data_IF_400491956835
#
_entry.id   IF_400491956835
#
_cell.length_a   1.000
_cell.length_b   1.000
_cell.length_c   1.000
_cell.angle_alpha   90.00
_cell.angle_beta   90.00
_cell.angle_gamma   90.00
#
_symmetry.space_group_name_H-M   'P 1'
#
loop_
_entity.id
_entity.type
_entity.pdbx_description
1 polymer ?
#
# COMPACT_ATOMS: atom_id res chain seq x y z
N UNK A 1 -28.66 -36.05 29.60
CA UNK A 1 -27.39 -35.87 30.05
C UNK A 1 -26.89 -34.37 29.31
N UNK A 2 -27.15 -33.37 29.94
CA UNK A 2 -26.76 -32.07 29.22
C UNK A 2 -24.80 -32.32 29.21
N UNK A 3 -24.67 -32.19 28.05
CA UNK A 3 -23.09 -32.04 27.50
C UNK A 3 -22.77 -30.73 27.81
N UNK A 4 -21.77 -30.06 28.84
CA UNK A 4 -21.17 -29.40 28.98
C UNK A 4 -20.28 -28.82 28.17
N UNK A 5 -21.28 -27.73 27.05
CA UNK A 5 -20.54 -26.61 25.71
C UNK A 5 -19.93 -26.02 26.67
N UNK A 6 -18.32 -26.15 27.05
CA UNK A 6 -17.52 -25.36 27.17
C UNK A 6 -17.37 -24.13 26.56
N UNK A 7 -17.97 -22.86 26.90
CA UNK A 7 -17.97 -21.79 26.43
C UNK A 7 -16.62 -21.84 25.87
N UNK A 8 -15.91 -21.58 25.00
CA UNK A 8 -14.43 -20.93 24.41
C UNK A 8 -14.60 -19.22 24.47
N UNK A 9 -13.89 -19.11 25.41
CA UNK A 9 -13.38 -17.55 25.90
C UNK A 9 -12.41 -17.13 24.87
N UNK A 10 -12.84 -16.84 23.57
CA UNK A 10 -11.81 -15.73 22.70
C UNK A 10 -11.57 -14.96 23.22
N UNK A 11 -10.15 -14.05 22.64
CA UNK A 11 -9.63 -12.62 22.96
C UNK A 11 -9.98 -12.22 21.64
N UNK A 12 -10.35 -11.04 21.39
CA UNK A 12 -10.48 -10.23 20.31
C UNK A 12 -9.85 -8.92 20.24
N UNK A 13 -8.56 -8.83 19.67
CA UNK A 13 -7.60 -7.68 19.27
C UNK A 13 -8.02 -6.94 18.23
N UNK A 14 -8.58 -5.34 18.73
CA UNK A 14 -8.62 -4.59 17.58
C UNK A 14 -7.26 -3.20 17.78
N UNK A 15 -6.93 -3.33 16.37
CA UNK A 15 -5.30 -2.16 16.53
C UNK A 15 -5.66 -0.86 15.38
N UNK A 16 -5.46 0.26 16.52
CA UNK A 16 -5.69 1.45 15.31
C UNK A 16 -4.22 1.76 15.26
N UNK A 17 -3.74 1.70 14.15
CA UNK A 17 -2.62 2.23 13.59
C UNK A 17 -2.32 3.85 13.35
N UNK A 18 -1.57 4.50 13.98
CA UNK A 18 -0.92 6.04 13.77
C UNK A 18 0.59 5.83 13.04
N UNK A 19 1.08 6.94 12.75
CA UNK A 19 2.53 7.26 12.59
C UNK A 19 3.31 6.82 13.63
N UNK A 20 2.85 7.74 14.90
CA UNK A 20 3.04 7.57 15.93
C UNK A 20 3.03 6.37 17.59
N UNK A 21 2.10 6.10 17.43
CA UNK A 21 1.88 5.56 18.03
C UNK A 21 0.64 4.36 17.72
N UNK A 22 0.10 3.23 18.13
CA UNK A 22 -1.19 2.25 17.75
C UNK A 22 -1.75 2.26 19.10
N UNK A 23 -3.34 2.47 18.88
CA UNK A 23 -4.17 2.25 20.30
C UNK A 23 -4.44 0.96 20.17
N UNK A 24 -4.86 0.17 21.48
CA UNK A 24 -5.15 -0.93 20.88
C UNK A 24 -6.51 -1.72 22.34
N UNK A 25 -7.27 -2.16 21.60
CA UNK A 25 -8.19 -2.72 22.49
C UNK A 25 -8.27 -4.30 22.35
N UNK A 26 -8.55 -4.71 23.38
CA UNK A 26 -8.10 -6.39 24.07
C UNK A 26 -9.90 -6.92 24.42
N UNK A 27 -10.36 -7.60 24.20
CA UNK A 27 -11.79 -7.78 24.96
C UNK A 27 -11.84 -9.41 24.66
N UNK A 28 -12.69 -10.59 25.77
CA UNK A 28 -13.31 -11.15 25.63
C UNK A 28 -14.62 -11.69 25.17
N UNK A 29 -14.92 -12.91 25.12
CA UNK A 29 -16.02 -12.91 24.77
C UNK A 29 -17.31 -12.49 26.31
N UNK A 30 -16.73 -12.00 27.36
CA UNK A 30 -18.02 -11.56 28.57
C UNK A 30 -18.02 -10.68 28.42
N UNK A 31 -17.19 -9.39 27.56
CA UNK A 31 -17.46 -8.18 27.10
C UNK A 31 -16.41 -7.32 27.99
N UNK A 32 -15.43 -8.20 29.01
CA UNK A 32 -14.32 -7.34 29.95
C UNK A 32 -13.65 -6.82 28.64
N UNK A 33 -12.72 -5.58 28.78
CA UNK A 33 -12.17 -5.05 27.90
C UNK A 33 -10.19 -4.67 28.82
N UNK A 34 -9.71 -4.72 27.98
CA UNK A 34 -8.42 -3.99 28.33
C UNK A 34 -7.60 -3.16 27.31
N UNK A 35 -7.65 -1.60 27.25
CA UNK A 35 -6.63 -1.09 26.18
C UNK A 35 -5.37 -0.91 26.65
N UNK A 36 -4.54 -1.02 26.19
CA UNK A 36 -3.27 -0.31 25.90
C UNK A 36 -2.93 0.04 24.59
N UNK A 37 -1.54 0.85 24.65
CA UNK A 37 -0.95 1.65 23.55
C UNK A 37 0.77 1.28 23.74
N UNK A 38 1.07 1.23 22.34
CA UNK A 38 2.51 0.97 21.74
C UNK A 38 2.85 2.03 21.01
N UNK A 39 4.43 1.82 20.72
CA UNK A 39 4.64 2.90 19.71
C UNK A 39 4.52 2.19 18.15
N UNK A 40 4.49 2.98 17.76
CA UNK A 40 4.36 2.59 15.74
C UNK A 40 5.29 1.51 15.45
N UNK A 41 4.95 0.32 15.23
CA UNK A 41 6.19 -0.43 14.91
C UNK A 41 6.86 -1.67 15.63
N UNK A 42 6.40 -1.01 17.02
CA UNK A 42 6.79 -2.20 18.38
C UNK A 42 6.06 -3.24 18.40
N UNK A 43 6.06 -4.16 18.03
CA UNK A 43 5.67 -5.56 17.76
C UNK A 43 5.71 -5.96 19.28
N UNK A 44 7.13 -6.08 19.50
CA UNK A 44 7.53 -6.61 20.97
C UNK A 44 6.91 -6.08 22.16
N UNK A 45 6.78 -4.60 22.53
CA UNK A 45 5.51 -4.39 23.22
C UNK A 45 4.11 -4.58 23.11
N UNK A 46 3.63 -4.51 21.95
CA UNK A 46 2.04 -5.19 21.21
C UNK A 46 2.28 -6.56 22.03
N UNK A 47 3.38 -7.42 21.58
CA UNK A 47 3.03 -8.98 21.83
C UNK A 47 2.91 -8.95 23.45
N UNK A 48 3.33 -8.33 23.92
CA UNK A 48 3.95 -8.40 25.35
C UNK A 48 2.64 -8.41 25.90
N UNK A 49 2.18 -7.02 25.76
CA UNK A 49 0.53 -6.92 26.11
C UNK A 49 -0.60 -7.56 25.62
N UNK A 50 -0.42 -8.11 24.66
CA UNK A 50 -1.73 -9.54 24.25
C UNK A 50 -1.32 -10.68 25.06
N UNK A 51 -0.18 -10.86 25.23
CA UNK A 51 0.06 -12.19 26.51
C UNK A 51 -0.37 -11.82 27.68
N UNK A 52 -0.17 -10.41 28.50
CA UNK A 52 -0.45 -10.14 29.63
C UNK A 52 -2.37 -10.20 29.84
N UNK A 53 -3.01 -9.70 28.62
CA UNK A 53 -4.68 -9.87 28.21
C UNK A 53 -4.92 -10.95 28.30
N UNK A 54 -4.38 -12.41 27.81
CA UNK A 54 -4.35 -13.39 27.65
C UNK A 54 -4.73 -14.27 29.14
N UNK A 55 -3.69 -13.73 29.88
CA UNK A 55 -3.54 -14.16 31.60
C UNK A 55 -4.55 -13.64 32.20
N UNK A 56 -4.91 -12.04 32.07
CA UNK A 56 -6.14 -11.46 33.10
C UNK A 56 -7.35 -11.43 32.53
N UNK A 57 -7.75 -11.68 30.88
CA UNK A 57 -9.35 -11.62 30.10
C UNK A 57 -9.54 -13.17 30.33
N UNK A 58 -8.78 -13.79 30.28
CA UNK A 58 -9.14 -15.57 30.54
C UNK A 58 -8.96 -15.97 29.40
N UNK A 59 -8.09 -16.40 28.45
CA UNK A 59 -8.21 -16.31 27.26
C UNK A 59 -8.47 -18.39 27.22
N UNK A 60 -9.24 -19.33 26.70
CA UNK A 60 -9.31 -20.62 26.49
C UNK A 60 -9.87 -20.85 25.27
N UNK A 61 -9.79 -20.10 24.11
CA UNK A 61 -9.91 -20.35 22.80
C UNK A 61 -9.26 -19.92 22.16
N UNK A 62 -9.10 -19.13 21.21
CA UNK A 62 -8.14 -18.42 19.95
C UNK A 62 -8.50 -17.22 20.10
N UNK A 63 -7.19 -16.55 19.76
CA UNK A 63 -6.21 -15.16 19.60
C UNK A 63 -7.21 -14.69 18.46
N UNK A 64 -7.84 -13.16 18.52
CA UNK A 64 -8.36 -13.02 16.76
C UNK A 64 -7.37 -11.68 16.64
N UNK A 65 -7.83 -10.78 16.12
CA UNK A 65 -6.94 -9.93 15.57
C UNK A 65 -7.25 -9.12 14.46
N UNK A 66 -7.53 -7.34 14.26
CA UNK A 66 -8.52 -7.11 13.34
C UNK A 66 -7.16 -5.48 13.26
N UNK A 67 -6.95 -5.11 12.05
CA UNK A 67 -6.58 -3.86 11.51
C UNK A 67 -7.56 -3.33 10.49
N UNK A 68 -7.87 -1.90 10.41
CA UNK A 68 -8.43 -1.59 8.90
C UNK A 68 -7.01 -1.39 7.96
N UNK A 69 -7.20 -1.66 6.73
CA UNK A 69 -6.34 -1.54 5.95
C UNK A 69 -5.24 -0.03 5.65
N UNK A 70 -4.88 -0.27 5.14
CA UNK A 70 -3.66 1.22 5.30
C UNK A 70 -2.27 1.11 4.42
N UNK A 71 -1.50 2.42 4.08
CA UNK A 71 -0.73 2.42 2.75
C UNK A 71 0.46 1.70 3.66
N UNK A 72 0.59 1.52 4.85
CA UNK A 72 1.91 0.56 5.44
C UNK A 72 2.29 -0.82 4.80
N UNK A 73 1.09 -1.19 3.31
CA UNK A 73 1.66 -2.59 3.11
C UNK A 73 0.78 -3.69 4.73
N UNK A 74 1.41 -4.44 4.56
CA UNK A 74 0.53 -6.02 5.37
C UNK A 74 1.94 -6.85 6.39
N UNK A 75 2.64 -5.82 6.70
CA UNK A 75 3.92 -6.40 6.91
C UNK A 75 3.39 -7.21 8.74
N UNK A 76 1.94 -6.23 9.12
CA UNK A 76 2.07 -6.44 10.57
C UNK A 76 0.85 -8.19 11.03
N UNK A 77 0.37 -8.19 9.86
CA UNK A 77 -0.21 -9.17 9.03
C UNK A 77 0.55 -10.13 9.35
N UNK A 78 1.43 -10.05 8.64
CA UNK A 78 2.60 -11.43 8.57
C UNK A 78 3.43 -11.90 9.65
N UNK A 79 4.05 -10.68 10.58
CA UNK A 79 3.94 -10.62 11.93
C UNK A 79 2.90 -11.14 12.96
N UNK A 80 1.77 -10.72 12.98
CA UNK A 80 0.74 -11.20 14.05
C UNK A 80 0.75 -12.80 13.60
N UNK A 81 0.39 -13.32 12.26
CA UNK A 81 0.30 -14.65 11.93
C UNK A 81 1.23 -15.28 12.10
N UNK A 82 2.69 -14.79 12.06
CA UNK A 82 3.50 -15.58 12.88
C UNK A 82 3.85 -15.83 14.16
N UNK A 83 3.14 -15.62 14.68
CA UNK A 83 3.13 -15.59 15.91
C UNK A 83 1.56 -16.61 16.60
N UNK A 84 1.18 -17.50 15.20
CA UNK A 84 -0.34 -17.96 15.71
C UNK A 84 -1.49 -16.87 15.46
N UNK A 85 -1.33 -15.69 15.43
CA UNK A 85 -2.69 -15.02 16.30
C UNK A 85 -3.38 -14.68 14.66
N UNK A 86 -4.94 -15.12 14.65
CA UNK A 86 -5.90 -15.00 13.44
C UNK A 86 -6.01 -14.06 13.43
N UNK A 87 -5.32 -13.36 12.54
CA UNK A 87 -5.78 -11.45 12.01
C UNK A 87 -6.51 -11.68 10.77
N UNK A 88 -7.22 -10.49 10.72
CA UNK A 88 -7.96 -9.95 9.58
C UNK A 88 -7.95 -8.80 8.99
N UNK A 89 -7.87 -8.43 8.10
CA UNK A 89 -7.81 -6.79 7.67
C UNK A 89 -8.74 -6.24 7.19
N UNK A 90 -8.95 -5.69 7.59
CA UNK A 90 -10.78 -5.48 7.48
C UNK A 90 -10.35 -3.93 6.27
N UNK A 91 -11.41 -3.62 5.11
CA UNK A 91 -10.94 -2.76 3.82
C UNK A 91 -11.46 -1.54 4.78
N UNK A 92 -10.95 -0.65 4.88
CA UNK A 92 -11.11 1.00 5.07
C UNK A 92 -12.73 1.73 4.18
N UNK A 93 -12.00 1.54 3.60
CA UNK A 93 -13.02 1.59 1.85
C UNK A 93 -14.73 1.31 2.10
N UNK A 94 -14.42 0.30 2.70
CA UNK A 94 -15.46 -0.63 2.86
C UNK A 94 -17.12 -0.10 3.75
N UNK A 95 -16.25 0.65 4.89
CA UNK A 95 -16.80 1.29 6.03
C UNK A 95 -17.62 2.24 5.85
N UNK A 96 -18.90 2.62 6.31
CA UNK A 96 -19.42 4.62 5.96
C UNK A 96 -18.67 5.64 7.02
N UNK A 97 -17.55 4.94 7.96
CA UNK A 97 -16.35 5.83 8.83
C UNK A 97 -15.90 5.05 9.33
N UNK A 98 -15.01 5.82 10.10
CA UNK A 98 -13.62 5.30 10.79
C UNK A 98 -13.96 5.10 11.96
N UNK A 99 -14.33 3.31 12.28
CA UNK A 99 -14.78 2.67 13.59
C UNK A 99 -14.03 3.01 14.67
N UNK A 100 -14.25 3.11 16.13
CA UNK A 100 -14.29 3.09 17.57
C UNK A 100 -13.19 1.51 17.61
N UNK A 101 -12.45 1.46 18.75
CA UNK A 101 -11.66 0.44 18.90
C UNK A 101 -12.87 -0.69 19.31
N UNK A 102 -13.56 -0.70 20.18
CA UNK A 102 -14.70 -1.16 20.15
C UNK A 102 -15.39 -1.71 19.27
N UNK A 103 -15.79 -0.59 18.56
CA UNK A 103 -16.99 -1.41 16.89
C UNK A 103 -15.92 -2.36 16.32
N UNK A 104 -14.11 -1.74 15.94
CA UNK A 104 -13.35 -3.02 15.62
C UNK A 104 -13.72 -4.17 15.73
N UNK A 105 -13.77 -4.66 17.30
CA UNK A 105 -13.95 -5.68 18.29
C UNK A 105 -15.38 -6.15 17.52
N UNK A 106 -16.82 -5.83 17.60
CA UNK A 106 -17.79 -5.75 17.36
C UNK A 106 -17.60 -6.80 16.01
N UNK A 107 -17.05 -5.89 15.11
CA UNK A 107 -16.99 -6.03 13.33
C UNK A 107 -15.99 -7.36 13.37
N UNK A 108 -15.13 -7.51 14.37
CA UNK A 108 -14.34 -8.64 14.15
C UNK A 108 -15.05 -10.23 14.86
N UNK A 109 -15.86 -9.55 15.41
CA UNK A 109 -16.57 -11.08 16.81
C UNK A 109 -18.00 -11.10 15.58
N UNK A 110 -18.25 -10.21 14.73
CA UNK A 110 -19.40 -10.40 13.97
C UNK A 110 -18.94 -11.79 12.38
N UNK A 111 -17.61 -10.89 12.18
CA UNK A 111 -16.71 -11.97 10.89
C UNK A 111 -16.42 -13.44 11.51
N UNK A 112 -16.14 -13.87 13.06
CA UNK A 112 -15.79 -15.10 13.19
C UNK A 112 -16.87 -15.86 13.51
N UNK A 113 -18.07 -15.65 13.42
CA UNK A 113 -19.32 -15.94 13.97
C UNK A 113 -20.32 -16.29 12.96
N UNK A 114 -20.07 -15.41 11.72
CA UNK A 114 -20.89 -15.16 10.69
C UNK A 114 -20.26 -14.28 9.35
N UNK A 115 -19.31 -15.13 8.82
CA UNK A 115 -18.13 -14.90 8.14
C UNK A 115 -19.30 -14.63 6.90
N UNK A 116 -20.30 -14.97 6.35
CA UNK A 116 -20.83 -15.09 5.32
C UNK A 116 -22.28 -13.54 5.36
N UNK A 117 -22.33 -13.38 6.65
CA UNK A 117 -23.06 -12.57 6.44
C UNK A 117 -22.85 -10.78 7.24
N UNK A 118 -21.39 -11.01 7.02
CA UNK A 118 -20.57 -9.32 7.47
C UNK A 118 -20.91 -8.05 6.55
N UNK A 119 -21.38 -7.09 7.03
CA UNK A 119 -21.81 -5.66 6.36
C UNK A 119 -20.19 -5.19 5.69
N UNK A 120 -19.04 -5.68 5.91
CA UNK A 120 -18.01 -4.82 5.55
C UNK A 120 -17.10 -5.91 4.81
N UNK A 121 -15.72 -5.33 4.03
CA UNK A 121 -15.36 -6.12 3.00
C UNK A 121 -13.46 -7.03 3.96
N UNK A 122 -13.71 -7.79 3.77
CA UNK A 122 -12.09 -8.04 4.49
C UNK A 122 -10.92 -7.77 3.22
N UNK A 123 -10.18 -7.80 3.77
CA UNK A 123 -8.94 -7.81 2.13
C UNK A 123 -8.38 -8.74 2.51
N UNK A 124 -8.22 -9.64 1.04
CA UNK A 124 -7.65 -10.68 0.62
C UNK A 124 -5.79 -10.40 0.60
N UNK A 125 -5.27 -10.50 2.01
CA UNK A 125 -3.98 -10.21 1.97
C UNK A 125 -3.05 -10.37 1.24
N UNK A 126 -2.37 -10.03 -0.03
CA UNK A 126 -1.64 -11.17 -1.00
C UNK A 126 -0.23 -11.58 -0.25
N UNK A 127 -0.06 -12.37 -1.01
CA UNK A 127 1.51 -12.63 -0.56
C UNK A 127 2.08 -12.21 -0.80
N UNK A 128 3.83 -12.50 -0.32
CA UNK A 128 5.04 -11.45 0.24
C UNK A 128 5.32 -10.90 -1.34
N UNK A 129 5.33 -12.21 -2.69
CA UNK A 129 5.82 -11.80 -4.10
C UNK A 129 4.60 -11.30 -4.39
N UNK A 130 3.46 -11.64 -4.62
CA UNK A 130 2.41 -10.82 -4.66
C UNK A 130 2.51 -8.99 -4.50
N UNK A 131 3.13 -8.86 -3.36
CA UNK A 131 2.84 -7.46 -2.74
C UNK A 131 4.40 -6.35 -3.49
N UNK A 132 5.14 -7.51 -4.13
CA UNK A 132 6.61 -7.24 -4.38
C UNK A 132 6.39 -6.54 -5.76
N UNK A 133 5.65 -7.95 -6.82
CA UNK A 133 5.23 -7.54 -8.13
C UNK A 133 4.34 -6.19 -8.07
N UNK A 134 3.16 -5.81 -7.50
CA UNK A 134 2.56 -4.70 -7.06
C UNK A 134 3.69 -3.32 -6.90
N UNK A 135 4.59 -3.81 -6.00
CA UNK A 135 5.31 -2.56 -5.80
C UNK A 135 6.22 -2.13 -7.16
N UNK A 136 7.12 -3.09 -7.53
CA UNK A 136 8.07 -2.75 -8.95
C UNK A 136 6.82 -2.37 -10.21
N UNK A 137 5.73 -2.92 -9.96
CA UNK A 137 4.67 -2.07 -11.21
C UNK A 137 4.01 -0.84 -10.55
N UNK A 138 4.39 -0.09 -9.69
CA UNK A 138 3.87 1.22 -9.08
C UNK A 138 5.23 2.25 -9.40
N UNK A 139 6.11 1.23 -9.30
CA UNK A 139 7.46 2.13 -9.57
C UNK A 139 7.57 2.47 -11.13
N UNK A 140 7.61 1.69 -12.30
CA UNK A 140 7.38 1.48 -13.37
C UNK A 140 6.65 2.31 -13.86
N UNK A 141 5.62 2.39 -13.25
CA UNK A 141 4.42 3.52 -13.54
C UNK A 141 4.67 5.14 -13.11
N UNK A 142 4.84 5.38 -12.43
CA UNK A 142 5.70 6.43 -12.05
C UNK A 142 7.08 6.69 -12.47
N UNK A 143 7.81 6.18 -12.82
CA UNK A 143 9.01 6.61 -13.59
C UNK A 143 8.58 6.40 -15.21
N UNK A 144 7.26 6.00 -15.38
CA UNK A 144 6.97 6.21 -16.66
C UNK A 144 6.07 7.56 -16.78
N UNK A 145 5.31 8.09 -16.02
CA UNK A 145 4.52 9.19 -15.93
C UNK A 145 5.87 10.60 -15.81
N UNK A 146 6.92 10.64 -15.23
CA UNK A 146 7.95 11.51 -15.12
C UNK A 146 8.45 11.41 -16.46
N UNK A 147 9.00 10.32 -17.05
CA UNK A 147 9.84 10.77 -18.64
C UNK A 147 8.64 11.61 -19.01
N UNK A 148 7.52 11.20 -19.50
CA UNK A 148 6.37 11.91 -19.61
C UNK A 148 6.55 13.15 -19.68
N UNK A 149 6.34 13.56 -18.54
CA UNK A 149 6.16 14.88 -17.48
C UNK A 149 7.62 15.86 -18.57
N UNK A 150 9.01 15.19 -18.69
CA UNK A 150 10.36 15.74 -19.11
C UNK A 150 10.14 16.02 -20.04
N UNK A 151 9.73 14.90 -20.97
CA UNK A 151 9.21 15.02 -22.51
C UNK A 151 8.32 15.94 -22.44
N UNK A 152 7.35 16.37 -22.21
CA UNK A 152 6.39 17.37 -22.50
C UNK A 152 6.67 18.95 -21.64
N UNK A 153 7.58 18.75 -20.75
CA UNK A 153 8.24 20.26 -20.85
C UNK A 153 9.29 20.65 -21.77
N UNK A 154 10.16 19.91 -21.83
CA UNK A 154 11.22 20.29 -23.19
C UNK A 154 10.14 20.60 -24.09
N UNK A 155 9.36 19.66 -24.65
CA UNK A 155 8.35 20.18 -26.19
C UNK A 155 7.59 21.68 -25.97
N UNK A 156 7.35 21.59 -24.81
CA UNK A 156 6.82 23.42 -23.87
C UNK A 156 8.25 24.13 -24.19
N UNK A 157 8.86 23.80 -23.77
CA UNK A 157 9.99 24.94 -23.82
C UNK A 157 10.60 25.21 -25.24
N UNK A 158 10.55 23.93 -26.41
CA UNK A 158 10.89 24.56 -27.44
C UNK A 158 9.74 25.27 -28.16
N UNK A 159 8.50 24.80 -28.14
CA UNK A 159 7.33 25.33 -28.66
C UNK A 159 7.22 27.11 -28.54
N UNK A 160 7.49 27.48 -26.88
CA UNK A 160 7.44 28.57 -26.95
C UNK A 160 8.89 29.69 -27.59
N UNK A 161 9.73 28.75 -28.49
CA UNK A 161 10.74 29.27 -29.47
C UNK A 161 10.60 29.08 -30.61
N UNK A 162 9.21 28.80 -30.67
CA UNK A 162 9.09 28.35 -32.09
C UNK A 162 9.19 26.83 -32.70
N UNK A 163 10.01 26.31 -31.83
CA UNK A 163 10.14 25.01 -32.29
C UNK A 163 9.43 24.19 -32.21
N UNK A 164 8.74 23.13 -33.23
CA UNK A 164 7.92 22.19 -33.35
C UNK A 164 7.95 21.00 -33.17
N UNK A 165 9.61 20.86 -34.49
CA UNK A 165 9.64 20.08 -35.24
C UNK A 165 10.74 19.10 -34.55
N UNK A 166 11.65 19.05 -33.46
CA UNK A 166 12.67 19.10 -32.90
C UNK A 166 12.36 17.79 -31.96
N UNK A 167 13.10 17.18 -31.93
CA UNK A 167 13.02 16.30 -31.07
C UNK A 167 13.70 16.99 -29.64
N UNK A 168 13.13 16.23 -28.85
CA UNK A 168 13.53 17.67 -27.42
C UNK A 168 14.99 16.55 -26.61
N UNK A 169 14.90 15.43 -27.17
CA UNK A 169 15.87 14.62 -26.23
C UNK A 169 17.47 14.48 -26.83
N UNK A 170 17.30 14.43 -28.15
CA UNK A 170 18.46 14.58 -29.26
C UNK A 170 18.71 15.66 -29.36
N UNK A 171 18.17 17.01 -29.07
CA UNK A 171 19.17 18.33 -29.67
C UNK A 171 19.97 18.81 -28.48
N UNK A 172 20.47 20.03 -29.67
CA UNK A 172 21.85 20.45 -28.71
C UNK A 172 21.30 22.30 -28.02
N UNK A 173 20.52 22.32 -27.24
CA UNK A 173 20.23 23.31 -26.97
C UNK A 173 21.05 24.62 -27.48
N UNK A 174 22.39 24.76 -26.94
CA UNK A 174 23.30 25.88 -27.56
C UNK A 174 22.91 26.41 -29.05
N UNK A 175 22.82 25.32 -29.75
CA UNK A 175 22.45 25.33 -31.37
C UNK A 175 21.47 25.96 -32.00
N UNK A 176 20.42 25.64 -31.39
CA UNK A 176 19.08 26.03 -31.27
C UNK A 176 19.03 27.50 -31.82
N UNK A 177 18.28 28.06 -32.59
CA UNK A 177 17.87 29.17 -32.99
C UNK A 177 16.42 29.26 -32.89
N UNK A 178 15.20 30.28 -32.36
CA UNK A 178 14.12 30.74 -32.19
C UNK A 178 13.68 31.46 -34.07
N UNK A 179 12.40 31.39 -33.69
CA UNK A 179 11.65 31.77 -35.27
C UNK A 179 12.25 32.90 -35.72
N UNK A 180 12.84 34.01 -34.62
CA UNK A 180 13.50 34.95 -35.59
C UNK A 180 14.59 34.64 -35.85
N UNK A 181 14.99 33.30 -35.88
CA UNK A 181 16.85 33.34 -36.25
C UNK A 181 17.73 33.75 -34.90
N UNK A 182 17.17 34.51 -33.87
CA UNK A 182 18.20 34.36 -32.80
C UNK A 182 18.59 33.25 -32.07
N UNK A 183 19.17 32.98 -31.44
CA UNK A 183 20.35 31.75 -30.72
C UNK A 183 18.74 32.11 -28.88
N UNK A 184 18.36 31.23 -28.79
CA UNK A 184 17.79 30.57 -27.66
C UNK A 184 18.60 31.59 -26.08
N UNK A 185 17.46 32.35 -25.59
CA UNK A 185 17.96 32.39 -24.18
C UNK A 185 19.18 31.47 -23.10
N UNK A 186 19.81 32.11 -22.14
CA UNK A 186 20.76 30.95 -21.90
C UNK A 186 20.20 30.48 -20.62
N UNK A 187 18.83 31.05 -20.32
CA UNK A 187 18.27 30.40 -18.89
C UNK A 187 17.34 29.41 -20.10
N UNK A 188 17.00 29.02 -21.05
CA UNK A 188 15.96 28.11 -21.58
C UNK A 188 17.17 26.90 -22.19
N UNK A 189 18.39 27.39 -22.48
CA UNK A 189 18.98 26.52 -22.77
C UNK A 189 19.84 25.77 -21.68
N UNK A 190 19.74 26.10 -20.53
CA UNK A 190 20.10 25.88 -19.36
C UNK A 190 19.38 24.47 -18.79
N UNK A 191 18.19 25.45 -18.94
CA UNK A 191 16.86 24.62 -18.31
C UNK A 191 16.20 23.07 -19.12
N UNK A 192 16.50 23.61 -20.46
CA UNK A 192 16.45 22.31 -21.68
C UNK A 192 17.57 21.24 -21.27
N UNK A 193 19.01 21.81 -20.90
CA UNK A 193 19.94 20.65 -20.58
C UNK A 193 19.97 19.66 -19.20
N UNK A 194 18.92 20.58 -18.27
CA UNK A 194 18.67 20.02 -17.03
C UNK A 194 17.64 19.11 -17.43
N UNK A 195 16.56 19.48 -17.82
CA UNK A 195 15.86 18.16 -18.51
C UNK A 195 15.94 16.99 -19.16
N UNK A 196 16.72 17.95 -20.18
CA UNK A 196 17.42 16.07 -20.69
C UNK A 196 18.35 15.62 -19.90
N UNK A 197 19.18 16.05 -18.76
CA UNK A 197 19.66 14.98 -17.70
C UNK A 197 18.86 14.74 -16.98
N UNK A 198 17.57 14.95 -16.46
CA UNK A 198 16.92 14.26 -15.65
C UNK A 198 16.21 13.17 -16.63
N UNK A 199 15.36 13.35 -17.62
CA UNK A 199 14.82 11.99 -18.86
C UNK A 199 15.64 11.07 -18.64
N UNK A 200 17.63 11.26 -18.77
CA UNK A 200 18.57 10.06 -19.00
C UNK A 200 18.08 9.60 -17.77
N UNK A 201 18.23 10.25 -17.19
CA UNK A 201 18.01 9.15 -15.00
C UNK A 201 16.93 8.22 -15.59
N UNK A 202 15.85 9.22 -15.11
CA UNK A 202 14.45 8.56 -15.11
C UNK A 202 14.34 7.54 -16.36
N UNK A 203 15.13 7.87 -17.67
CA UNK A 203 14.81 6.62 -18.59
C UNK A 203 15.51 5.18 -18.07
N UNK A 204 16.93 5.67 -17.79
CA UNK A 204 17.85 4.12 -16.93
C UNK A 204 17.03 3.55 -16.16
N UNK A 205 16.89 4.43 -14.82
CA UNK A 205 15.91 3.71 -14.22
C UNK A 205 14.77 3.21 -14.36
N UNK A 206 14.11 3.61 -15.21
CA UNK A 206 12.78 2.98 -16.22
C UNK A 206 12.94 1.85 -16.55
N UNK A 207 14.13 1.53 -17.83
CA UNK A 207 14.63 0.44 -18.37
C UNK A 207 14.88 -1.03 -17.08
N UNK A 208 15.61 0.07 -16.25
CA UNK A 208 15.96 -1.32 -14.85
C UNK A 208 14.63 -2.17 -14.73
N UNK A 209 13.71 -1.02 -14.32
CA UNK A 209 12.24 -1.77 -13.32
C UNK A 209 11.94 -2.57 -14.55
N UNK A 210 11.66 -2.19 -15.66
CA UNK A 210 10.66 -2.32 -16.74
C UNK A 210 11.25 -4.12 -16.89
N UNK A 211 12.69 -4.62 -16.96
CA UNK A 211 13.35 -5.55 -16.75
C UNK A 211 12.97 -6.30 -15.91
N UNK A 212 13.14 -6.01 -14.29
CA UNK A 212 12.49 -6.48 -13.32
C UNK A 212 11.26 -6.45 -13.53
N UNK A 213 10.25 -6.33 -13.56
CA UNK A 213 8.99 -6.26 -14.04
C UNK A 213 8.78 -7.09 -14.65
N UNK A 214 9.24 -7.84 -16.05
CA UNK A 214 8.88 -8.70 -17.17
C UNK A 214 9.44 -9.75 -16.44
N UNK A 215 10.42 -9.89 -15.80
CA UNK A 215 11.02 -11.28 -15.18
C UNK A 215 9.75 -11.49 -13.88
N UNK A 216 8.99 -11.01 -13.72
CA UNK A 216 8.64 -11.54 -12.19
C UNK A 216 6.56 -11.08 -12.68
N UNK A 217 6.50 -10.73 -14.00
CA UNK A 217 4.77 -10.60 -14.70
C UNK A 217 4.60 -12.14 -14.94
N UNK A 218 3.81 -12.72 -14.00
CA UNK A 218 2.70 -13.82 -14.01
C UNK A 218 2.80 -14.13 -15.80
N UNK A 219 2.38 -15.29 -16.51
CA UNK A 219 1.82 -14.77 -17.68
C UNK A 219 0.54 -14.70 -17.86
N UNK A 220 0.27 -13.36 -18.71
CA UNK A 220 -0.97 -13.03 -19.20
C UNK A 220 -1.98 -13.76 -19.33
N UNK A 221 -3.46 -14.32 -19.29
CA UNK A 221 -3.78 -15.07 -20.10
C UNK A 221 -3.75 -14.43 -21.45
N UNK A 222 -4.36 -15.06 -22.65
CA UNK A 222 -4.05 -14.91 -23.52
C UNK A 222 -5.74 -14.14 -24.13
N UNK A 223 -5.91 -12.92 -24.41
CA UNK A 223 -6.65 -12.78 -24.55
C UNK A 223 -7.87 -13.61 -25.42
N UNK A 224 -8.66 -14.32 -25.16
CA UNK A 224 -9.31 -14.92 -26.16
C UNK A 224 -9.75 -13.92 -27.60
N UNK A 225 -9.25 -14.39 -28.80
CA UNK A 225 -9.88 -14.12 -29.93
C UNK A 225 -11.48 -13.75 -29.94
N UNK A 226 -11.43 -12.11 -30.46
CA UNK A 226 -12.78 -11.73 -30.63
C UNK A 226 -13.91 -12.75 -31.01
N UNK A 227 -15.34 -13.06 -30.81
CA UNK A 227 -16.34 -13.85 -31.34
C UNK A 227 -16.29 -13.28 -32.66
N UNK A 228 -16.50 -13.71 -33.43
CA UNK A 228 -16.56 -13.10 -35.11
C UNK A 228 -18.12 -13.43 -34.88
#
# INVERSE_FOLDING_TARGET
MQGNVRHQQNLYVAIQKSAKNWRVLMANDRGDTKPCHAAAGDLKTLLGYIDDADSELGLRGNLYSCYLSSQEGFWLHRALVSQMIQNTVIEMNSLPSKPTLQQQVDLLRVHIGAPEAQPFRVVKVPSLDEEIVKHVGRERKRLRSEINSHTTRMQSLLAMQGLIDIDPIDCRPDKLRDWDGKKLHPVIQDELKREQKRYELVKAQFEAVQELYDKQRPPQPVKAPPKL
#
